data_IF_977322055842
#
_entry.id   IF_977322055842
#
_cell.length_a   1.000
_cell.length_b   1.000
_cell.length_c   1.000
_cell.angle_alpha   90.00
_cell.angle_beta   90.00
_cell.angle_gamma   90.00
#
_symmetry.space_group_name_H-M   'P 1'
#
loop_
_entity.id
_entity.type
_entity.pdbx_description
1 polymer ?
#
# COMPACT_ATOMS: atom_id res chain seq x y z
N UNK A 1 -13.35 0.64 -73.05
CA UNK A 1 -12.16 0.88 -71.75
C UNK A 1 -13.13 1.34 -70.38
N UNK A 2 -13.49 0.76 -69.71
CA UNK A 2 -14.62 1.01 -68.97
C UNK A 2 -13.96 0.96 -67.28
N UNK A 3 -13.15 1.51 -66.20
CA UNK A 3 -12.12 0.93 -65.45
C UNK A 3 -13.70 0.85 -64.55
N UNK A 4 -14.09 0.23 -63.54
CA UNK A 4 -15.15 -0.04 -62.95
C UNK A 4 -14.80 0.77 -61.22
N UNK A 5 -15.32 1.67 -61.27
CA UNK A 5 -15.55 2.69 -59.83
C UNK A 5 -15.66 1.76 -58.62
N UNK A 6 -15.63 0.33 -58.48
CA UNK A 6 -16.20 -0.35 -57.26
C UNK A 6 -15.17 -0.61 -56.31
N UNK A 7 -13.92 -0.11 -55.82
CA UNK A 7 -13.19 -1.29 -54.91
C UNK A 7 -12.34 -0.06 -54.17
N UNK A 8 -13.14 1.57 -53.84
CA UNK A 8 -12.39 2.34 -52.66
C UNK A 8 -13.33 2.10 -51.57
N UNK A 9 -14.06 0.90 -51.04
CA UNK A 9 -15.04 0.97 -50.25
C UNK A 9 -14.22 0.45 -48.89
N UNK A 10 -13.59 -0.49 -48.29
CA UNK A 10 -13.33 -1.60 -47.92
C UNK A 10 -12.06 -1.37 -46.83
N UNK A 11 -11.49 0.36 -46.53
CA UNK A 11 -10.47 0.38 -45.69
C UNK A 11 -10.39 0.63 -44.59
N UNK A 12 -11.85 1.19 -44.09
CA UNK A 12 -11.60 1.82 -43.30
C UNK A 12 -12.29 1.11 -41.79
N UNK A 13 -12.28 0.17 -41.88
CA UNK A 13 -13.47 -0.96 -40.50
C UNK A 13 -11.78 -1.47 -39.45
N UNK A 14 -10.77 -1.17 -39.87
CA UNK A 14 -9.49 -1.56 -39.52
C UNK A 14 -8.75 -1.18 -37.98
N UNK A 15 -9.99 0.25 -37.74
CA UNK A 15 -8.88 1.13 -36.67
C UNK A 15 -9.95 1.19 -35.24
N UNK A 16 -10.62 0.20 -35.11
CA UNK A 16 -11.12 1.15 -33.17
C UNK A 16 -10.64 -0.33 -32.80
N UNK A 17 -9.42 -0.31 -31.84
CA UNK A 17 -9.20 -0.47 -30.93
C UNK A 17 -9.19 0.29 -29.69
N UNK A 18 -10.69 -0.14 -29.15
CA UNK A 18 -11.53 1.10 -28.62
C UNK A 18 -10.25 1.55 -27.02
N UNK A 19 -10.05 2.43 -27.20
CA UNK A 19 -8.94 3.17 -25.98
C UNK A 19 -9.82 2.70 -24.69
N UNK A 20 -9.71 1.71 -24.21
CA UNK A 20 -10.14 1.36 -22.78
C UNK A 20 -9.76 2.64 -21.76
N UNK A 21 -10.78 3.49 -20.91
CA UNK A 21 -10.30 4.19 -20.31
C UNK A 21 -9.63 4.16 -19.05
N UNK A 22 -8.30 4.35 -18.83
CA UNK A 22 -7.48 3.86 -17.69
C UNK A 22 -7.77 4.56 -16.04
N UNK A 23 -8.22 3.51 -15.55
CA UNK A 23 -9.11 3.27 -13.82
C UNK A 23 -7.65 3.89 -13.26
N UNK A 24 -7.97 5.37 -12.13
CA UNK A 24 -6.88 5.68 -11.85
C UNK A 24 -6.99 5.40 -10.01
N UNK A 25 -6.17 4.65 -9.23
CA UNK A 25 -5.73 4.09 -8.20
C UNK A 25 -5.12 4.98 -7.68
N UNK A 26 -5.99 5.69 -6.11
CA UNK A 26 -5.55 6.88 -5.47
C UNK A 26 -4.64 5.96 -4.74
N UNK A 27 -3.60 5.91 -4.05
CA UNK A 27 -2.67 5.64 -2.77
C UNK A 27 -1.89 6.21 -1.96
N UNK A 28 -2.15 6.16 -0.53
CA UNK A 28 -1.79 6.92 0.39
C UNK A 28 -1.06 6.55 1.20
N UNK A 29 -0.16 7.37 2.01
CA UNK A 29 1.07 6.97 2.99
C UNK A 29 1.32 8.16 3.52
N UNK A 30 1.99 8.15 4.78
CA UNK A 30 2.35 9.27 5.69
C UNK A 30 3.97 9.66 5.98
N UNK A 31 4.82 9.10 4.60
CA UNK A 31 5.92 9.27 4.80
C UNK A 31 6.10 10.31 3.47
N UNK A 32 7.30 10.65 3.26
CA UNK A 32 7.38 11.26 1.77
C UNK A 32 7.55 10.32 0.76
N UNK A 33 7.51 10.75 -0.76
CA UNK A 33 7.54 9.25 -1.39
C UNK A 33 9.14 8.85 -1.81
N UNK A 34 10.40 9.85 -1.17
CA UNK A 34 11.46 9.30 -1.43
C UNK A 34 11.94 7.80 -0.29
N UNK A 35 11.02 8.07 0.52
CA UNK A 35 10.79 7.24 1.59
C UNK A 35 10.68 5.78 1.43
N UNK A 36 11.24 4.73 2.30
CA UNK A 36 11.19 2.79 1.95
C UNK A 36 9.84 2.76 1.66
N UNK A 37 8.88 3.67 2.34
CA UNK A 37 6.70 3.21 1.94
C UNK A 37 6.66 3.72 0.69
N UNK A 38 7.77 4.96 0.02
CA UNK A 38 7.11 5.55 -1.30
C UNK A 38 7.88 4.55 -2.26
N UNK A 39 9.37 4.40 -2.06
CA UNK A 39 10.13 3.06 -3.05
C UNK A 39 8.92 1.82 -3.03
N UNK A 40 8.68 1.77 -2.03
CA UNK A 40 7.41 0.15 -2.23
C UNK A 40 6.08 0.14 -2.98
N UNK A 41 5.75 1.30 -2.73
CA UNK A 41 4.21 1.68 -3.36
C UNK A 41 5.10 2.37 -4.92
N UNK A 42 5.93 2.95 -5.41
CA UNK A 42 5.99 2.80 -6.35
C UNK A 42 6.52 1.51 -7.71
N UNK A 43 7.50 0.53 -6.79
CA UNK A 43 7.40 -0.80 -7.06
C UNK A 43 5.74 -1.29 -7.19
N UNK A 44 5.16 -1.35 -6.62
CA UNK A 44 4.19 -2.24 -6.52
C UNK A 44 3.24 -1.75 -7.15
N UNK A 45 3.05 0.07 -7.78
CA UNK A 45 2.37 0.61 -8.79
C UNK A 45 2.59 0.37 -9.77
N UNK A 46 4.19 0.11 -10.27
CA UNK A 46 4.63 0.04 -11.55
C UNK A 46 4.59 -1.65 -11.81
N UNK A 47 4.38 -2.14 -11.22
CA UNK A 47 3.81 -3.37 -11.62
C UNK A 47 2.42 -3.83 -11.99
N UNK A 48 1.82 -3.02 -11.14
CA UNK A 48 0.13 -2.50 -11.54
C UNK A 48 -0.18 -2.54 -12.80
N UNK A 49 0.58 -1.06 -13.07
CA UNK A 49 0.27 -0.83 -14.35
C UNK A 49 0.82 -1.81 -15.66
N UNK A 50 2.27 -2.09 -15.31
CA UNK A 50 2.52 -3.31 -16.31
C UNK A 50 1.81 -4.70 -16.47
N UNK A 51 0.87 -5.21 -15.12
CA UNK A 51 0.35 -6.64 -15.29
C UNK A 51 -0.91 -6.27 -15.83
N UNK A 52 -1.50 -5.38 -15.61
CA UNK A 52 -2.65 -5.10 -16.13
C UNK A 52 -2.82 -4.27 -17.53
N UNK A 53 -1.85 -4.11 -18.06
CA UNK A 53 -1.32 -3.40 -19.75
C UNK A 53 -1.52 -2.34 -19.69
N UNK A 54 -1.71 -1.29 -18.40
CA UNK A 54 -2.08 -0.26 -18.35
C UNK A 54 -3.38 0.21 -18.07
N UNK A 55 -4.61 -0.61 -17.91
CA UNK A 55 -6.04 -0.62 -17.46
C UNK A 55 -5.59 0.04 -16.44
N UNK A 56 -4.49 -0.27 -15.32
CA UNK A 56 -4.87 0.58 -13.53
C UNK A 56 -3.47 1.09 -13.73
N UNK A 57 -3.55 2.49 -13.14
CA UNK A 57 -2.61 3.47 -12.55
C UNK A 57 -2.59 3.95 -11.06
N UNK A 58 -1.84 4.17 -10.48
CA UNK A 58 -1.51 4.78 -9.29
C UNK A 58 -1.38 6.10 -9.18
N UNK A 59 -2.08 6.68 -8.56
CA UNK A 59 -1.42 8.18 -8.31
C UNK A 59 -1.50 8.33 -6.58
N UNK A 60 -0.18 8.84 -6.01
CA UNK A 60 0.56 8.82 -5.21
C UNK A 60 0.14 10.06 -4.36
N UNK A 61 -0.23 9.62 -3.06
CA UNK A 61 -0.57 10.96 -2.02
C UNK A 61 0.17 10.54 -1.21
N UNK A 62 1.19 11.41 -0.75
CA UNK A 62 2.58 10.95 0.03
C UNK A 62 2.62 12.06 1.31
N UNK A 63 2.98 12.28 2.14
CA UNK A 63 3.56 13.24 3.54
C UNK A 63 1.70 13.15 4.17
N UNK A 64 0.68 12.10 4.15
CA UNK A 64 -0.21 12.51 4.92
C UNK A 64 -1.33 13.37 4.01
N UNK A 65 -0.64 13.51 2.75
CA UNK A 65 -2.02 14.19 2.11
C UNK A 65 -3.27 14.09 2.25
N UNK A 66 -3.53 12.56 2.13
CA UNK A 66 -4.97 12.17 2.57
C UNK A 66 -5.68 12.25 3.87
N UNK A 67 -4.85 12.66 4.93
CA UNK A 67 -5.03 12.03 6.27
C UNK A 67 -4.16 11.48 6.84
N UNK A 68 -3.92 11.38 8.88
CA UNK A 68 -3.25 10.30 8.81
C UNK A 68 -3.33 8.91 8.92
N UNK A 69 -2.65 7.46 9.13
CA UNK A 69 -2.34 6.28 8.35
C UNK A 69 -3.91 5.63 9.04
N UNK A 70 -4.51 6.12 10.33
CA UNK A 70 -5.59 5.36 10.90
C UNK A 70 -6.96 6.33 9.83
N UNK A 71 -7.10 7.33 9.91
CA UNK A 71 -8.00 8.10 8.33
C UNK A 71 -7.86 7.39 7.49
N UNK A 72 -6.85 6.72 6.81
CA UNK A 72 -6.84 6.17 5.65
C UNK A 72 -7.02 4.86 5.60
N UNK A 73 -6.59 4.00 6.31
CA UNK A 73 -7.62 2.93 6.72
C UNK A 73 -9.06 3.10 6.60
N UNK A 74 -9.24 3.86 7.32
CA UNK A 74 -10.74 4.24 7.14
C UNK A 74 -11.25 4.41 6.05
N UNK A 75 -10.95 5.26 5.37
CA UNK A 75 -10.97 6.04 3.70
C UNK A 75 -11.17 4.98 2.78
N UNK A 76 -10.29 3.51 2.84
CA UNK A 76 -10.18 2.30 2.32
C UNK A 76 -11.29 1.78 2.53
N UNK A 77 -11.47 1.41 4.16
CA UNK A 77 -12.39 0.42 4.31
C UNK A 77 -14.15 1.14 3.89
N UNK A 78 -14.25 2.46 4.31
CA UNK A 78 -15.48 3.15 3.51
C UNK A 78 -15.30 3.15 1.78
N UNK A 79 -14.09 3.13 0.70
CA UNK A 79 -14.00 2.96 -0.53
C UNK A 79 -14.18 4.19 -1.07
N UNK A 80 -14.08 5.43 -0.03
CA UNK A 80 -13.48 6.91 -0.83
C UNK A 80 -11.92 6.92 -0.96
N UNK A 81 -11.08 5.68 -0.75
CA UNK A 81 -9.31 5.86 -1.10
C UNK A 81 -9.41 4.31 -1.46
N UNK A 82 -8.34 3.89 -2.44
CA UNK A 82 -8.36 2.64 -3.08
C UNK A 82 -7.39 1.90 -2.31
N UNK A 83 -5.97 2.45 -2.29
CA UNK A 83 -5.05 1.80 -1.45
C UNK A 83 -4.57 2.83 -0.21
N UNK A 84 -3.51 2.15 0.85
CA UNK A 84 -2.86 2.87 1.68
C UNK A 84 -1.58 1.74 2.07
N UNK A 85 -0.81 2.18 2.15
CA UNK A 85 0.63 1.63 2.52
C UNK A 85 0.67 2.11 4.02
N UNK A 86 0.48 1.22 4.92
CA UNK A 86 0.30 1.77 6.53
C UNK A 86 1.01 0.74 7.18
N UNK A 87 1.55 0.91 9.05
CA UNK A 87 2.15 0.45 9.81
C UNK A 87 1.49 -0.31 10.45
N UNK A 88 1.24 -0.93 10.84
CA UNK A 88 0.47 -2.32 12.26
C UNK A 88 0.05 -1.22 13.21
N UNK A 89 0.24 -0.11 13.41
CA UNK A 89 -0.03 0.30 14.53
C UNK A 89 -1.65 0.58 14.87
N UNK A 90 -1.60 1.62 13.49
CA UNK A 90 -3.34 1.70 13.61
C UNK A 90 -4.02 1.01 13.55
N UNK A 91 -3.63 -0.19 12.34
CA UNK A 91 -4.75 -1.25 12.24
C UNK A 91 -5.00 -2.06 13.21
N UNK A 92 -4.58 -1.75 14.10
CA UNK A 92 -5.06 -3.13 15.32
C UNK A 92 -6.68 -2.78 15.95
N UNK A 93 -6.71 -1.10 15.41
CA UNK A 93 -7.92 -1.05 15.60
C UNK A 93 -9.04 -1.17 15.20
N UNK A 94 -8.81 -1.90 13.76
CA UNK A 94 -9.60 -2.43 12.77
C UNK A 94 -9.85 -3.93 12.72
N UNK A 95 -8.43 -4.51 12.64
CA UNK A 95 -8.18 -6.15 12.94
C UNK A 95 -7.09 -5.95 14.42
N UNK A 96 -8.16 -6.43 15.35
CA UNK A 96 -7.09 -6.35 16.22
C UNK A 96 -5.89 -7.48 16.59
N UNK A 97 -6.56 -8.81 15.64
CA UNK A 97 -5.43 -10.01 15.40
C UNK A 97 -3.95 -9.48 15.33
N UNK A 98 -3.44 -8.25 14.42
CA UNK A 98 -2.68 -7.51 14.46
C UNK A 98 -1.67 -7.05 15.32
N UNK A 99 -2.60 -6.83 16.28
CA UNK A 99 -2.17 -6.84 17.16
C UNK A 99 -0.76 -7.78 18.06
N UNK A 100 -0.50 -8.89 17.69
CA UNK A 100 0.38 -9.48 18.09
C UNK A 100 1.65 -9.42 17.85
N UNK A 101 1.69 -8.95 16.69
CA UNK A 101 3.34 -8.44 15.91
C UNK A 101 3.90 -7.25 16.33
N UNK A 102 2.77 -6.75 17.23
CA UNK A 102 3.54 -5.36 17.46
C UNK A 102 3.88 -5.52 19.09
N UNK A 103 3.71 -6.30 19.73
CA UNK A 103 4.46 -7.11 21.12
C UNK A 103 5.97 -6.47 20.91
N UNK A 104 6.24 -5.60 22.11
CA UNK A 104 8.22 -4.88 22.42
C UNK A 104 8.49 -6.18 22.78
N UNK A 105 9.75 -6.30 21.16
CA UNK A 105 11.17 -7.48 21.83
C UNK A 105 10.39 -8.49 20.72
N UNK A 106 9.43 -9.17 20.27
CA UNK A 106 9.19 -10.07 19.76
C UNK A 106 9.49 -10.47 18.60
N UNK A 107 10.63 -10.09 17.71
CA UNK A 107 10.89 -10.14 16.50
C UNK A 107 12.67 -10.06 16.90
N UNK A 108 13.28 -10.71 17.02
CA UNK A 108 14.80 -10.91 17.20
C UNK A 108 15.64 -10.26 16.05
N UNK A 109 15.57 -10.05 14.68
CA UNK A 109 15.69 -9.28 13.63
C UNK A 109 15.06 -9.17 12.46
N UNK A 110 15.59 -8.59 11.42
CA UNK A 110 14.52 -8.39 10.27
C UNK A 110 14.19 -9.67 9.31
N UNK A 111 15.40 -10.60 9.49
CA UNK A 111 15.16 -11.98 8.84
C UNK A 111 14.04 -12.72 9.67
N UNK A 112 14.28 -12.99 10.88
CA UNK A 112 12.80 -13.19 11.65
C UNK A 112 11.84 -12.64 11.47
N UNK A 113 11.84 -11.30 11.23
CA UNK A 113 10.30 -10.81 11.24
C UNK A 113 10.11 -11.12 9.55
N UNK A 114 10.08 -11.06 8.23
CA UNK A 114 10.42 -11.45 7.35
C UNK A 114 9.55 -12.30 7.18
N UNK A 115 10.05 -13.76 7.56
CA UNK A 115 10.31 -15.06 7.35
C UNK A 115 8.32 -15.32 8.12
N UNK A 116 8.29 -14.82 9.54
CA UNK A 116 6.68 -15.18 10.23
C UNK A 116 6.31 -14.29 9.61
N UNK A 117 5.87 -13.21 8.73
CA UNK A 117 5.39 -12.25 8.46
C UNK A 117 4.79 -13.00 6.61
N UNK A 118 5.91 -13.69 5.93
CA UNK A 118 5.43 -14.08 4.93
C UNK A 118 5.32 -15.12 4.71
N UNK A 119 5.54 -16.30 6.04
CA UNK A 119 4.87 -17.36 6.67
C UNK A 119 3.75 -17.69 6.76
N UNK A 120 3.13 -18.74 7.21
CA UNK A 120 1.89 -19.00 7.59
C UNK A 120 0.92 -18.13 8.67
N UNK A 121 1.69 -17.86 9.51
CA UNK A 121 1.40 -16.92 10.74
C UNK A 121 0.99 -15.77 10.20
N UNK A 122 1.84 -14.43 9.46
CA UNK A 122 1.20 -13.68 8.51
C UNK A 122 0.16 -13.95 7.59
N UNK A 123 0.08 -15.27 6.85
CA UNK A 123 -0.48 -15.00 6.00
C UNK A 123 -1.59 -15.76 6.54
N UNK A 124 -2.25 -16.03 7.33
CA UNK A 124 -2.94 -16.22 8.65
C UNK A 124 -3.76 -14.79 8.69
N UNK A 125 -3.15 -13.84 9.41
CA UNK A 125 -3.53 -12.77 9.75
C UNK A 125 -4.04 -11.98 8.46
N UNK A 126 -3.30 -12.14 7.61
CA UNK A 126 -4.49 -11.23 6.13
C UNK A 126 -5.87 -11.74 5.84
N UNK A 127 -5.50 -12.88 6.17
CA UNK A 127 -7.26 -13.50 6.17
C UNK A 127 -8.44 -13.04 7.38
N UNK A 128 -7.99 -12.21 8.15
CA UNK A 128 -8.62 -11.37 8.73
C UNK A 128 -9.63 -10.27 8.55
N UNK A 129 -8.90 -9.21 7.56
CA UNK A 129 -9.28 -8.37 6.76
C UNK A 129 -10.72 -8.31 6.27
N UNK A 130 -10.48 -9.43 5.51
CA UNK A 130 -11.79 -8.93 5.00
C UNK A 130 -13.21 -8.96 5.10
N UNK A 131 -12.99 -9.33 6.76
CA UNK A 131 -14.35 -9.55 7.31
C UNK A 131 -14.88 -8.26 7.99
N UNK A 132 -13.88 -6.88 7.64
CA UNK A 132 -13.81 -5.92 8.08
C UNK A 132 -14.14 -4.51 6.73
N UNK A 133 -14.15 -5.93 6.02
CA UNK A 133 -14.36 -4.58 4.67
C UNK A 133 -12.76 -4.07 3.89
N UNK A 134 -12.10 -4.87 4.19
CA UNK A 134 -10.44 -4.36 3.94
C UNK A 134 -9.74 -5.61 3.44
N UNK A 135 -9.31 -5.04 2.19
CA UNK A 135 -8.64 -6.65 1.26
C UNK A 135 -6.65 -5.98 1.63
N UNK A 136 -6.27 -6.72 2.60
CA UNK A 136 -4.67 -6.80 2.68
C UNK A 136 -3.77 -7.24 1.59
N UNK A 137 -3.29 -6.97 0.35
CA UNK A 137 -2.63 -7.19 -0.16
C UNK A 137 -1.68 -8.21 0.42
N UNK A 138 -0.71 -7.73 0.91
CA UNK A 138 0.32 -8.32 1.84
C UNK A 138 1.41 -7.56 2.42
N UNK A 139 1.80 -8.29 3.41
CA UNK A 139 3.05 -7.39 4.41
C UNK A 139 4.27 -6.12 3.71
N UNK A 140 4.14 -5.22 3.87
CA UNK A 140 5.53 -4.65 4.12
C UNK A 140 6.56 -4.34 5.12
N UNK A 141 7.18 -3.82 5.31
CA UNK A 141 8.47 -3.21 6.26
C UNK A 141 8.49 -1.56 6.69
N UNK A 142 8.08 -1.32 7.96
CA UNK A 142 8.25 -0.02 8.35
C UNK A 142 9.45 -0.20 9.03
N UNK A 143 10.10 -0.96 10.02
CA UNK A 143 11.63 -1.14 10.46
C UNK A 143 11.22 -1.17 12.47
N UNK A 144 12.62 -1.44 12.93
CA UNK A 144 12.43 -1.71 14.56
C UNK A 144 12.11 -0.04 14.71
N UNK A 145 12.03 0.21 15.62
CA UNK A 145 11.62 1.31 16.39
C UNK A 145 12.51 1.87 17.65
N UNK A 146 13.15 3.03 17.20
CA UNK A 146 13.89 3.79 18.13
C UNK A 146 13.29 4.68 18.75
N UNK A 147 13.50 4.91 20.23
CA UNK A 147 12.76 5.93 21.31
C UNK A 147 14.07 7.16 20.93
N UNK A 148 13.59 8.57 20.35
CA UNK A 148 13.99 9.93 20.80
C UNK A 148 13.55 10.93 20.89
N UNK A 149 13.96 11.73 21.48
CA UNK A 149 13.02 13.11 22.13
C UNK A 149 14.06 14.00 22.28
N UNK A 150 13.61 15.24 22.76
CA UNK A 150 14.67 16.58 22.92
C UNK A 150 15.29 16.82 24.12
N UNK A 151 15.36 16.23 25.33
CA UNK A 151 15.39 16.83 26.22
C UNK A 151 16.68 15.85 26.87
N UNK A 152 16.75 14.59 26.84
CA UNK A 152 18.03 13.89 27.11
C UNK A 152 18.57 12.54 26.21
N UNK A 153 19.63 11.79 26.69
CA UNK A 153 19.81 10.60 26.62
C UNK A 153 18.75 9.27 27.43
N UNK A 154 19.03 8.18 26.18
CA UNK A 154 18.01 7.44 27.01
C UNK A 154 19.02 5.89 26.85
N UNK A 155 19.57 5.69 27.98
CA UNK A 155 20.71 4.82 28.10
C UNK A 155 20.43 3.74 28.77
N UNK A 156 19.22 3.65 29.53
CA UNK A 156 18.53 2.80 30.38
C UNK A 156 16.93 3.10 30.76
N UNK A 157 15.98 1.91 31.15
CA UNK A 157 14.95 2.23 30.87
C UNK A 157 14.07 3.38 31.43
N UNK A 158 14.66 3.76 32.44
CA UNK A 158 14.21 5.11 33.92
C UNK A 158 14.35 5.74 33.68
N UNK A 159 15.57 6.05 32.16
CA UNK A 159 15.75 7.74 31.80
C UNK A 159 14.39 7.62 30.80
N UNK A 160 13.51 7.28 30.79
CA UNK A 160 12.25 7.36 29.45
C UNK A 160 11.32 7.74 30.07
N UNK A 161 11.32 7.99 31.46
CA UNK A 161 10.42 7.77 32.81
C UNK A 161 9.65 9.51 32.67
N UNK A 162 8.29 10.07 32.79
CA UNK A 162 8.10 11.51 32.45
C UNK A 162 8.32 11.81 31.53
N UNK A 163 9.27 11.63 30.10
CA UNK A 163 8.94 11.68 28.43
C UNK A 163 7.77 11.84 28.23
N UNK A 164 6.74 12.45 27.49
CA UNK A 164 5.83 12.64 26.31
C UNK A 164 5.58 12.26 25.41
#
# INVERSE_FOLDING_TARGET
>A
MKISKTLIGLALAAGFVGAQAQTVLKIGYATSKESHYGVGSTVFCDEVEKGTQGRYKCQHFANSALGGEREQIEAVQLGTQDLVNTSTGPVGNFVPEVKIVDIPFLFRDYDHARKVMDGPIGQDILTKFPSKGIIALGWTENGFRHMTNSKRDIVKPADAAGLK
#
